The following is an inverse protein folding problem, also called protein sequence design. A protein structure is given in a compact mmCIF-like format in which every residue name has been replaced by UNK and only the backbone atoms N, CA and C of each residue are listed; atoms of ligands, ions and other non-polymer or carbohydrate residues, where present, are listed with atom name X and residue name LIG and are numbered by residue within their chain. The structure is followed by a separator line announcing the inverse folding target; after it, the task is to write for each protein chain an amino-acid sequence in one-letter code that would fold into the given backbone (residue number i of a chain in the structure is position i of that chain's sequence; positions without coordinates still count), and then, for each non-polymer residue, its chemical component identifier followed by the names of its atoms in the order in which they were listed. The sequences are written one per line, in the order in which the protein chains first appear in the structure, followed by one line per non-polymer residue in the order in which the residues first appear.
data_IF_128244526468
#
_entry.id   IF_128244526468
#
_cell.length_a   1.000
_cell.length_b   1.000
_cell.length_c   1.000
_cell.angle_alpha   90.00
_cell.angle_beta   90.00
_cell.angle_gamma   90.00
#
_symmetry.space_group_name_H-M   'P 1'
#
loop_
_entity.id
_entity.type
_entity.pdbx_description
1 polymer ?
#
# COMPACT_ATOMS: atom_id res chain seq x y z
N UNK A 1 -18.29 5.83 -6.10
CA UNK A 1 -17.34 4.91 -6.11
C UNK A 1 -16.26 4.69 -5.07
N UNK A 2 -15.73 4.12 -4.23
CA UNK A 2 -14.00 4.21 -3.92
C UNK A 2 -13.63 3.47 -5.25
N UNK A 3 -11.94 4.49 -5.15
CA UNK A 3 -11.27 4.49 -5.75
C UNK A 3 -9.51 3.78 -5.39
N UNK A 4 -9.08 2.73 -5.54
CA UNK A 4 -8.31 2.26 -5.18
C UNK A 4 -6.89 2.20 -6.52
N UNK A 5 -5.76 2.93 -6.59
CA UNK A 5 -4.93 3.50 -7.59
C UNK A 5 -3.61 2.92 -7.33
N UNK A 6 -2.55 2.08 -7.35
CA UNK A 6 -1.55 1.37 -7.47
C UNK A 6 -0.72 2.26 -8.08
N UNK A 7 0.49 2.85 -7.97
CA UNK A 7 1.03 3.78 -8.72
C UNK A 7 2.54 3.66 -8.09
N UNK A 8 3.39 4.27 -9.08
CA UNK A 8 4.93 4.91 -8.48
C UNK A 8 4.94 6.12 -7.88
N UNK A 9 4.99 6.09 -6.74
CA UNK A 9 4.97 7.48 -6.03
C UNK A 9 6.61 7.99 -5.86
N UNK A 10 6.88 8.98 -6.32
CA UNK A 10 7.66 9.91 -6.00
C UNK A 10 7.68 10.76 -4.89
N UNK A 11 8.32 10.78 -3.70
CA UNK A 11 7.78 11.56 -2.64
C UNK A 11 9.53 12.98 -2.46
N UNK A 12 8.43 13.84 -3.12
CA UNK A 12 9.66 14.54 -2.92
C UNK A 12 9.34 15.73 -1.80
N UNK A 13 9.27 15.55 -1.12
CA UNK A 13 9.33 15.96 0.87
C UNK A 13 10.74 15.19 1.35
N UNK A 14 10.66 13.57 0.56
CA UNK A 14 12.27 12.69 1.06
C UNK A 14 12.93 12.46 0.08
N UNK A 15 13.91 13.48 -0.44
CA UNK A 15 14.66 13.71 -1.60
C UNK A 15 14.18 12.55 -3.14
N UNK A 16 13.06 13.22 -3.36
CA UNK A 16 12.72 12.21 -4.58
C UNK A 16 12.50 10.84 -4.33
N UNK A 17 12.57 10.31 -3.04
CA UNK A 17 12.43 8.74 -3.05
C UNK A 17 11.59 8.31 -3.91
N UNK A 18 11.76 7.44 -4.78
CA UNK A 18 10.62 6.53 -5.09
C UNK A 18 10.06 4.85 -3.87
N UNK A 19 8.77 4.86 -4.49
CA UNK A 19 7.67 4.12 -3.48
C UNK A 19 7.14 3.22 -4.24
N UNK A 20 6.75 1.80 -4.11
CA UNK A 20 5.19 1.08 -4.45
C UNK A 20 4.04 1.80 -4.04
N UNK A 21 3.03 2.12 -4.15
CA UNK A 21 2.03 2.95 -3.70
C UNK A 21 1.10 2.97 -3.79
N UNK A 22 -0.06 2.34 -3.05
CA UNK A 22 -1.82 2.52 -3.71
C UNK A 22 -2.39 3.81 -2.46
N UNK A 23 -2.69 4.29 -3.67
CA UNK A 23 -3.79 5.23 -3.06
C UNK A 23 -5.34 5.44 -3.27
N UNK A 24 -5.94 5.92 -1.82
CA UNK A 24 -7.45 5.77 -1.62
C UNK A 24 -8.18 6.43 -1.80
N UNK A 25 -9.19 6.66 -2.50
CA UNK A 25 -9.73 8.12 -2.80
C UNK A 25 -11.14 7.50 -2.24
N UNK A 26 -12.21 8.21 -1.42
CA UNK A 26 -13.46 7.55 -1.22
C UNK A 26 -14.50 7.75 -2.24
N UNK A 27 -15.49 7.65 -2.11
CA UNK A 27 -16.92 8.01 -3.02
C UNK A 27 -17.00 9.39 -3.57
N UNK A 28 -16.83 10.01 -2.91
CA UNK A 28 -17.00 11.88 -3.01
C UNK A 28 -15.57 12.36 -3.57
N UNK A 29 -15.09 11.57 -3.59
CA UNK A 29 -13.58 12.18 -4.11
C UNK A 29 -12.30 12.39 -3.23
N UNK A 30 -12.78 12.40 -2.26
CA UNK A 30 -11.66 12.73 -0.51
C UNK A 30 -10.85 11.82 -0.88
N UNK A 31 -9.32 12.12 -0.79
CA UNK A 31 -8.12 11.54 -0.74
C UNK A 31 -8.01 11.08 0.90
N UNK A 32 -8.09 10.03 1.27
CA UNK A 32 -8.23 9.19 2.03
C UNK A 32 -6.88 9.06 3.15
N UNK A 33 -5.66 8.64 1.64
CA UNK A 33 -4.23 8.36 2.00
C UNK A 33 -3.62 7.40 1.22
N UNK A 34 -2.69 6.69 1.92
CA UNK A 34 -1.93 5.98 0.96
C UNK A 34 -1.35 5.07 2.00
N UNK A 35 -1.14 3.78 0.81
CA UNK A 35 -0.57 2.74 1.60
C UNK A 35 1.19 2.15 0.87
N UNK A 36 2.10 2.41 1.18
CA UNK A 36 3.28 1.76 0.37
C UNK A 36 3.71 0.20 0.90
N UNK A 37 3.60 -0.38 -0.27
CA UNK A 37 4.63 -1.96 -0.29
C UNK A 37 5.27 -2.49 0.84
N UNK A 38 4.82 -3.06 1.69
CA UNK A 38 5.49 -3.38 2.81
C UNK A 38 6.61 -4.51 2.61
N UNK A 39 6.12 -5.26 1.44
CA UNK A 39 7.36 -6.44 1.24
C UNK A 39 7.65 -6.29 -0.10
N UNK A 40 9.07 -5.64 -0.64
CA UNK A 40 9.73 -5.89 -2.09
C UNK A 40 10.52 -7.36 -2.28
N UNK A 41 9.68 -7.68 -3.40
CA UNK A 41 10.66 -8.56 -3.79
C UNK A 41 12.15 -8.73 -4.52
N UNK A 42 12.48 -9.88 -5.06
CA UNK A 42 14.11 -9.66 -5.33
C UNK A 42 14.04 -10.79 -5.63
N UNK A 43 13.19 -11.57 -6.57
CA UNK A 43 13.07 -12.85 -7.15
C UNK A 43 13.12 -12.85 -8.55
N UNK A 44 13.90 -13.39 -9.11
CA UNK A 44 13.84 -13.51 -10.80
C UNK A 44 13.89 -12.06 -11.64
N UNK A 45 13.05 -12.22 -12.78
CA UNK A 45 12.58 -10.66 -13.14
C UNK A 45 11.96 -9.64 -12.11
N UNK A 46 11.34 -10.09 -11.06
CA UNK A 46 10.77 -8.89 -10.17
C UNK A 46 12.04 -8.66 -9.56
N UNK A 47 12.80 -7.52 -9.91
CA UNK A 47 13.47 -6.87 -9.35
C UNK A 47 13.26 -5.06 -8.91
N UNK A 48 12.26 -5.80 -7.96
CA UNK A 48 11.98 -4.14 -7.34
C UNK A 48 12.52 -3.65 -6.36
N UNK A 49 13.23 -4.31 -6.15
CA UNK A 49 14.06 -3.79 -4.81
C UNK A 49 15.13 -2.59 -5.33
N UNK A 50 15.30 -2.73 -6.92
CA UNK A 50 16.19 -1.71 -7.40
C UNK A 50 15.76 -0.04 -7.69
N UNK A 51 14.22 -0.32 -7.57
CA UNK A 51 13.63 0.73 -7.33
C UNK A 51 13.31 1.76 -6.51
N UNK A 52 12.35 0.53 -5.50
CA UNK A 52 12.11 1.45 -4.29
C UNK A 52 12.44 0.73 -3.29
N UNK A 53 12.25 0.83 -1.90
CA UNK A 53 12.61 0.42 -0.71
C UNK A 53 11.32 -0.39 0.01
N UNK A 54 11.27 -1.07 1.39
CA UNK A 54 10.26 -1.64 2.06
C UNK A 54 9.41 -0.05 2.56
N UNK A 55 8.12 -0.02 2.79
CA UNK A 55 6.94 0.69 2.80
C UNK A 55 7.63 1.21 4.81
N UNK A 56 7.11 2.58 4.50
CA UNK A 56 6.82 3.01 6.31
C UNK A 56 5.54 3.24 6.07
N UNK A 57 4.75 3.06 5.72
CA UNK A 57 3.14 3.36 6.05
C UNK A 57 2.63 2.14 6.91
N UNK A 58 3.21 0.92 7.19
CA UNK A 58 3.03 0.34 8.62
C UNK A 58 1.62 -0.30 7.65
N UNK A 59 0.75 -0.86 8.31
CA UNK A 59 -0.34 -1.71 7.75
C UNK A 59 -2.02 -0.70 8.22
N UNK A 60 -1.81 0.14 7.01
CA UNK A 60 -3.22 0.89 7.41
C UNK A 60 -4.51 -0.12 6.84
N UNK A 61 -5.75 0.80 7.57
CA UNK A 61 -6.86 0.69 7.52
C UNK A 61 -7.86 1.86 7.20
N UNK A 62 -8.48 1.90 6.01
CA UNK A 62 -8.81 2.98 5.29
C UNK A 62 -10.47 2.93 5.42
N UNK A 63 -11.48 3.85 6.42
CA UNK A 63 -12.75 4.07 6.38
C UNK A 63 -12.99 4.37 5.22
N UNK A 64 -13.46 3.81 4.38
CA UNK A 64 -14.73 4.71 3.20
C UNK A 64 -16.23 4.37 3.89
N UNK A 65 -16.90 5.04 2.60
CA UNK A 65 -18.37 4.76 2.46
C UNK A 65 -18.44 3.43 2.48
N UNK A 66 -18.27 2.37 1.90
CA UNK A 66 -18.81 1.08 2.27
C UNK A 66 -18.22 -0.19 2.97
N UNK A 67 -16.86 0.36 3.79
CA UNK A 67 -16.38 -0.50 5.08
C UNK A 67 -15.04 -0.28 5.24
N UNK A 68 -14.55 -1.04 5.84
CA UNK A 68 -12.76 -0.66 6.26
C UNK A 68 -12.14 -1.50 5.56
N UNK A 69 -11.29 -1.01 4.81
CA UNK A 69 -10.40 -1.68 3.48
C UNK A 69 -9.07 -1.60 3.87
N UNK A 70 -8.37 -2.49 3.59
CA UNK A 70 -6.96 -2.81 3.72
C UNK A 70 -6.46 -3.25 2.07
N UNK A 71 -4.92 -2.63 2.11
CA UNK A 71 -4.48 -2.75 0.53
C UNK A 71 -3.30 -3.45 1.00
N UNK A 72 -3.06 -5.19 0.52
CA UNK A 72 -2.10 -6.21 0.39
C UNK A 72 -1.19 -5.90 -0.34
N UNK A 73 -0.10 -5.17 -1.13
CA UNK A 73 0.29 -5.25 -1.93
C UNK A 73 1.38 -6.21 -2.91
N UNK A 74 0.88 -7.06 -3.76
CA UNK A 74 1.71 -8.12 -4.32
C UNK A 74 2.09 -8.85 -3.76
N UNK A 75 3.57 -8.88 -3.56
CA UNK A 75 4.32 -9.14 -3.04
C UNK A 75 4.19 -9.96 -1.27
N UNK A 76 3.40 -8.97 -0.75
CA UNK A 76 2.77 -9.05 0.48
C UNK A 76 1.91 -10.32 0.77
N UNK A 77 1.55 -10.10 -0.79
CA UNK A 77 0.51 -11.89 -0.46
C UNK A 77 1.55 -13.09 0.31
N UNK A 78 2.50 -12.89 0.14
CA UNK A 78 3.49 -14.33 0.30
C UNK A 78 3.91 -14.21 2.35
N UNK A 79 3.28 -13.44 2.73
CA UNK A 79 3.71 -13.01 4.28
C UNK A 79 2.39 -12.95 5.08
N UNK A 80 1.93 -14.29 5.67
CA UNK A 80 0.90 -14.48 6.23
C UNK A 80 0.72 -13.42 7.22
N UNK A 81 1.86 -12.80 8.67
CA UNK A 81 1.99 -11.68 8.95
C UNK A 81 1.55 -10.25 8.61
N UNK A 82 1.39 -10.41 7.20
CA UNK A 82 1.74 -9.30 6.93
C UNK A 82 -0.31 -9.22 6.78
N UNK A 83 -0.74 -10.15 6.31
CA UNK A 83 -2.25 -10.14 6.37
C UNK A 83 -2.94 -10.35 7.24
N UNK A 84 -2.26 -11.30 8.81
CA UNK A 84 -2.89 -11.02 9.29
C UNK A 84 -2.97 -9.31 10.40
N UNK A 85 -1.69 -8.92 10.73
CA UNK A 85 -1.51 -7.31 10.61
C UNK A 85 -3.14 -6.29 10.56
N UNK A 86 -3.18 -6.68 8.64
CA UNK A 86 -4.50 -5.77 8.51
C UNK A 86 -6.04 -6.36 9.13
N UNK A 87 -6.00 -7.35 9.71
CA UNK A 87 -6.92 -8.21 10.25
C UNK A 87 -6.90 -7.80 11.89
N UNK A 88 -5.99 -7.71 12.29
CA UNK A 88 -5.61 -7.03 13.58
C UNK A 88 -6.45 -5.70 13.89
N UNK A 89 -5.68 -4.70 12.24
CA UNK A 89 -6.35 -3.60 12.79
C UNK A 89 -7.63 -2.86 12.08
N UNK A 90 -8.45 -4.32 11.64
CA UNK A 90 -9.37 -4.09 11.74
C UNK A 90 -10.64 -4.22 10.01
N UNK A 91 -9.69 -4.29 9.34
CA UNK A 91 -9.83 -4.88 7.75
C UNK A 91 -11.45 -5.63 7.71
N UNK A 92 -12.25 -5.50 6.81
CA UNK A 92 -13.11 -6.39 6.26
C UNK A 92 -12.98 -7.03 5.27
#
# INVERSE_FOLDING_TARGET
MVILSPILERDSNHGDTLWNTCVVIDSDGEYLGKHRKNHIPRVGDFNESTYYMEGDTGHPVFETSYGRIAINICYGRHHPLNWAMFGINGAE
#
